data_IF_693259827122
#
_entry.id   IF_693259827122
#
_cell.length_a   1.000
_cell.length_b   1.000
_cell.length_c   1.000
_cell.angle_alpha   90.00
_cell.angle_beta   90.00
_cell.angle_gamma   90.00
#
_symmetry.space_group_name_H-M   'P 1'
#
loop_
_entity.id
_entity.type
_entity.pdbx_description
1 polymer ?
#
# COMPACT_ATOMS: atom_id res chain seq x y z
N UNK A 1 -12.42 25.36 -22.17
CA UNK A 1 -12.44 23.90 -23.03
C UNK A 1 -13.06 22.87 -21.61
N UNK A 2 -12.23 22.68 -20.33
CA UNK A 2 -12.64 22.12 -19.87
C UNK A 2 -14.13 21.58 -19.59
N UNK A 3 -14.81 22.50 -19.26
CA UNK A 3 -15.90 23.04 -18.97
C UNK A 3 -16.98 22.24 -19.82
N UNK A 4 -16.84 22.70 -21.03
CA UNK A 4 -17.71 21.90 -22.08
C UNK A 4 -17.50 20.62 -22.37
N UNK A 5 -16.30 19.97 -22.40
CA UNK A 5 -15.53 18.23 -21.84
C UNK A 5 -16.76 17.44 -20.92
N UNK A 6 -16.38 18.67 -19.64
CA UNK A 6 -17.12 17.73 -18.84
C UNK A 6 -18.68 18.05 -18.98
N UNK A 7 -19.09 18.59 -19.65
CA UNK A 7 -20.52 18.55 -19.70
C UNK A 7 -21.12 17.58 -20.84
N UNK A 8 -20.34 17.47 -21.87
CA UNK A 8 -20.59 16.33 -23.02
C UNK A 8 -19.89 14.98 -22.62
N UNK A 9 -19.18 14.81 -21.63
CA UNK A 9 -19.22 13.41 -20.78
C UNK A 9 -20.07 13.11 -20.09
N UNK A 10 -20.50 14.72 -19.11
CA UNK A 10 -21.93 14.27 -18.31
C UNK A 10 -23.57 13.56 -19.28
N UNK A 11 -23.59 14.22 -20.37
CA UNK A 11 -24.54 13.90 -21.22
C UNK A 11 -24.37 12.65 -22.11
N UNK A 12 -23.30 11.97 -22.21
CA UNK A 12 -22.89 10.60 -22.94
C UNK A 12 -23.74 9.87 -22.10
N UNK A 13 -23.16 9.67 -20.34
CA UNK A 13 -22.96 9.08 -19.78
C UNK A 13 -24.94 8.97 -19.28
N UNK A 14 -25.34 10.02 -19.03
CA UNK A 14 -27.18 10.43 -19.18
C UNK A 14 -28.18 9.66 -20.29
N UNK A 15 -27.27 9.77 -21.67
CA UNK A 15 -27.69 9.11 -22.45
C UNK A 15 -27.09 7.64 -22.48
N UNK A 16 -26.60 7.00 -21.99
CA UNK A 16 -26.43 5.84 -22.08
C UNK A 16 -27.31 5.32 -21.19
N UNK A 17 -27.20 5.74 -20.11
CA UNK A 17 -27.94 5.34 -18.72
C UNK A 17 -29.30 5.43 -19.04
N UNK A 18 -30.31 5.95 -20.18
CA UNK A 18 -31.42 6.25 -20.35
C UNK A 18 -31.66 5.21 -21.10
N UNK A 19 -31.06 4.86 -22.34
CA UNK A 19 -31.12 3.72 -23.30
C UNK A 19 -30.76 2.30 -22.45
N UNK A 20 -29.97 2.04 -21.69
CA UNK A 20 -30.13 0.63 -20.57
C UNK A 20 -31.39 0.62 -19.93
N UNK A 21 -32.12 1.84 -19.21
CA UNK A 21 -33.01 2.03 -18.80
C UNK A 21 -34.12 1.49 -19.26
N UNK A 22 -34.44 2.15 -20.80
CA UNK A 22 -35.68 1.73 -21.82
C UNK A 22 -35.56 0.75 -21.90
N UNK A 23 -34.49 -0.41 -22.00
CA UNK A 23 -34.25 -1.97 -22.37
C UNK A 23 -34.68 -2.30 -21.52
N UNK A 24 -34.61 -2.15 -19.97
CA UNK A 24 -34.97 -2.59 -18.96
C UNK A 24 -36.23 -2.86 -19.16
N UNK A 25 -36.73 -1.61 -18.81
CA UNK A 25 -38.45 -1.40 -18.60
C UNK A 25 -39.30 -2.05 -20.20
N UNK A 26 -38.43 -2.11 -20.96
CA UNK A 26 -39.24 -2.86 -22.02
C UNK A 26 -39.26 -3.76 -22.58
N UNK A 27 -37.70 -4.81 -21.82
CA UNK A 27 -37.54 -6.30 -21.20
C UNK A 27 -39.13 -6.98 -20.77
N UNK A 28 -40.17 -6.11 -20.15
CA UNK A 28 -40.87 -6.70 -19.93
C UNK A 28 -42.16 -6.92 -20.41
N UNK A 29 -41.73 -6.40 -22.16
CA UNK A 29 -43.06 -6.20 -22.93
C UNK A 29 -42.37 -7.05 -24.23
N UNK A 30 -40.97 -8.56 -23.66
CA UNK A 30 -40.97 -9.73 -24.58
C UNK A 30 -40.26 -8.93 -26.10
N UNK A 31 -39.81 -7.34 -26.13
CA UNK A 31 -38.59 -7.10 -27.17
C UNK A 31 -37.33 -7.19 -26.54
N UNK A 32 -36.12 -8.28 -26.98
CA UNK A 32 -35.16 -7.81 -26.28
C UNK A 32 -33.89 -7.73 -27.71
N UNK A 33 -34.01 -6.62 -27.43
CA UNK A 33 -33.05 -5.44 -28.38
C UNK A 33 -31.11 -5.49 -27.75
N UNK A 34 -30.51 -6.73 -28.09
CA UNK A 34 -29.01 -7.01 -27.37
C UNK A 34 -28.13 -5.96 -27.83
N UNK A 35 -28.74 -5.44 -29.06
CA UNK A 35 -27.78 -4.38 -29.92
C UNK A 35 -28.22 -3.14 -29.46
N UNK A 36 -29.11 -2.51 -28.67
CA UNK A 36 -29.54 -1.40 -27.80
C UNK A 36 -28.81 -0.92 -26.10
N UNK A 37 -28.66 -2.40 -25.83
CA UNK A 37 -28.12 -2.66 -24.40
C UNK A 37 -26.52 -3.18 -24.33
N UNK A 38 -26.20 -3.83 -25.55
CA UNK A 38 -24.34 -3.20 -25.99
C UNK A 38 -24.05 -1.84 -26.18
N UNK A 39 -25.31 -1.05 -26.99
CA UNK A 39 -24.91 0.46 -27.08
C UNK A 39 -24.71 0.79 -26.30
N UNK A 40 -25.92 1.07 -25.13
CA UNK A 40 -25.83 1.76 -23.72
C UNK A 40 -24.86 1.27 -23.02
N UNK A 41 -24.01 0.22 -22.90
CA UNK A 41 -23.49 0.19 -21.84
C UNK A 41 -22.31 0.86 -22.89
N UNK A 42 -22.06 0.80 -23.98
CA UNK A 42 -20.69 1.63 -24.72
C UNK A 42 -20.73 2.69 -24.84
N UNK A 43 -21.51 3.67 -25.07
CA UNK A 43 -21.84 4.75 -24.58
C UNK A 43 -21.80 5.47 -23.25
N UNK A 44 -21.77 4.17 -21.97
CA UNK A 44 -21.53 4.69 -20.70
C UNK A 44 -20.11 4.68 -20.08
N UNK A 45 -19.48 3.57 -21.11
CA UNK A 45 -17.77 2.96 -21.41
C UNK A 45 -17.40 4.24 -21.62
N UNK A 46 -18.01 4.78 -22.96
CA UNK A 46 -17.38 6.02 -23.80
C UNK A 46 -17.33 7.66 -22.88
N UNK A 47 -18.97 7.66 -22.16
CA UNK A 47 -19.22 8.65 -20.84
C UNK A 47 -18.42 8.72 -20.04
N UNK A 48 -17.64 7.40 -19.18
CA UNK A 48 -16.59 7.64 -18.13
C UNK A 48 -15.51 8.04 -18.62
N UNK A 49 -14.73 7.25 -19.95
CA UNK A 49 -13.47 7.77 -20.32
C UNK A 49 -13.39 9.13 -20.89
N UNK A 50 -13.96 9.97 -21.48
CA UNK A 50 -13.74 11.00 -21.65
C UNK A 50 -14.51 11.74 -20.49
N UNK A 51 -14.86 11.45 -19.41
CA UNK A 51 -15.45 12.03 -18.23
C UNK A 51 -13.67 12.78 -17.98
N UNK A 52 -13.40 14.43 -18.29
CA UNK A 52 -12.10 14.67 -17.50
C UNK A 52 -11.74 14.55 -16.34
N UNK A 53 -11.62 13.89 -15.63
CA UNK A 53 -10.30 14.03 -14.22
C UNK A 53 -10.54 15.18 -13.46
N UNK A 54 -12.01 14.70 -12.38
CA UNK A 54 -12.05 15.97 -12.04
C UNK A 54 -11.48 17.05 -11.15
N UNK A 55 -10.06 15.68 -11.07
CA UNK A 55 -8.83 16.19 -9.28
C UNK A 55 -7.61 16.06 -10.62
N UNK A 56 -7.68 16.26 -11.68
CA UNK A 56 -6.46 16.22 -12.14
C UNK A 56 -5.40 17.25 -12.50
N UNK A 57 -5.93 18.22 -11.98
CA UNK A 57 -4.78 19.77 -11.58
C UNK A 57 -4.27 19.65 -11.09
N UNK A 58 -2.76 20.33 -10.90
CA UNK A 58 -1.85 19.90 -10.13
C UNK A 58 -2.08 20.81 -8.82
N UNK A 59 -2.81 21.71 -8.99
CA UNK A 59 -3.37 22.05 -7.26
C UNK A 59 -4.11 20.94 -6.52
N UNK A 60 -5.21 20.25 -7.31
CA UNK A 60 -5.78 19.24 -6.70
C UNK A 60 -4.58 17.75 -6.23
N UNK A 61 -4.02 17.91 -7.21
CA UNK A 61 -2.74 16.51 -6.64
C UNK A 61 -1.74 17.27 -5.61
N UNK A 62 -1.12 18.16 -5.70
CA UNK A 62 -0.83 18.71 -4.85
C UNK A 62 -1.08 18.85 -3.38
N UNK A 63 -2.39 19.54 -3.17
CA UNK A 63 -3.38 19.40 -1.94
C UNK A 63 -3.78 17.91 -1.60
N UNK A 64 -4.21 16.54 -2.73
CA UNK A 64 -3.59 15.57 -2.12
C UNK A 64 -2.92 14.78 -1.30
N UNK A 65 -1.95 15.10 -2.03
CA UNK A 65 -0.22 14.66 -1.56
C UNK A 65 -0.27 15.62 -0.11
N UNK A 66 -0.02 16.37 0.55
CA UNK A 66 0.12 16.94 1.16
C UNK A 66 -1.05 16.51 2.19
N UNK A 67 -2.09 16.27 1.80
CA UNK A 67 -3.50 15.80 3.37
C UNK A 67 -3.80 14.45 3.36
N UNK A 68 -3.86 13.96 1.91
CA UNK A 68 -3.82 12.12 1.98
C UNK A 68 -2.79 11.91 2.04
N UNK A 69 -2.28 11.56 0.99
CA UNK A 69 -0.75 10.70 0.78
C UNK A 69 -0.10 10.88 2.00
N UNK A 70 0.35 11.90 2.35
CA UNK A 70 1.43 12.15 3.32
C UNK A 70 1.39 11.23 5.15
N UNK A 71 0.14 11.47 4.92
CA UNK A 71 -0.43 10.58 6.14
C UNK A 71 -0.59 8.71 6.43
N UNK A 72 -0.63 8.82 5.13
CA UNK A 72 -0.48 6.97 5.08
C UNK A 72 0.84 6.52 4.35
N UNK A 73 1.27 7.60 3.99
CA UNK A 73 2.93 7.32 3.92
C UNK A 73 3.47 7.02 4.89
N UNK A 74 3.39 8.14 5.96
CA UNK A 74 4.08 8.29 7.24
C UNK A 74 3.68 7.53 7.78
N UNK A 75 2.62 6.59 8.13
CA UNK A 75 1.92 5.88 9.16
C UNK A 75 3.05 4.41 8.20
N UNK A 76 3.34 4.16 7.06
CA UNK A 76 3.56 3.05 6.68
C UNK A 76 5.48 3.06 6.96
N UNK A 77 5.70 4.19 6.76
CA UNK A 77 6.94 4.12 6.95
C UNK A 77 7.37 4.08 8.28
N UNK A 78 6.93 4.84 9.39
CA UNK A 78 7.07 4.06 10.88
C UNK A 78 6.63 2.91 11.45
N UNK A 79 5.82 2.15 10.10
CA UNK A 79 5.38 1.02 10.95
C UNK A 79 6.28 0.47 10.36
N UNK A 80 7.03 0.00 9.23
CA UNK A 80 8.30 -0.49 8.52
C UNK A 80 9.18 -0.33 9.54
N UNK A 81 9.90 0.38 10.21
CA UNK A 81 11.07 1.15 10.70
C UNK A 81 10.74 0.79 12.31
N UNK A 82 9.92 0.89 12.59
CA UNK A 82 9.23 0.03 14.04
C UNK A 82 9.60 -1.52 14.11
N UNK A 83 8.68 -2.11 12.88
CA UNK A 83 8.90 -3.31 13.13
C UNK A 83 10.28 -3.88 12.10
N UNK A 84 10.66 -3.28 12.03
CA UNK A 84 11.75 -3.83 11.83
C UNK A 84 12.91 -3.69 12.84
N UNK A 85 13.12 -2.80 13.51
CA UNK A 85 13.76 -2.65 14.45
C UNK A 85 13.17 -3.43 15.62
N UNK A 86 12.04 -3.85 16.19
CA UNK A 86 11.47 -4.77 17.01
C UNK A 86 12.08 -6.24 16.50
N UNK A 87 11.79 -6.61 15.42
CA UNK A 87 12.56 -8.37 14.92
C UNK A 87 13.43 -8.35 15.26
N UNK A 88 14.46 -6.73 14.92
CA UNK A 88 16.05 -7.13 15.01
C UNK A 88 16.48 -7.38 16.28
N UNK A 89 16.05 -6.23 17.38
CA UNK A 89 15.89 -6.84 19.00
C UNK A 89 15.78 -7.99 19.55
N UNK A 90 14.92 -8.59 18.82
CA UNK A 90 14.38 -10.31 19.43
C UNK A 90 15.40 -11.01 18.61
N UNK A 91 15.62 -10.85 17.39
CA UNK A 91 16.54 -12.13 16.64
C UNK A 91 17.52 -12.32 17.45
N UNK A 92 18.25 -11.47 18.48
CA UNK A 92 19.36 -11.82 18.96
C UNK A 92 19.03 -13.03 19.98
N UNK A 93 17.77 -13.35 20.72
CA UNK A 93 17.37 -13.83 21.54
C UNK A 93 16.68 -15.40 20.69
N UNK A 94 16.57 -15.22 19.59
CA UNK A 94 15.79 -16.54 18.97
C UNK A 94 16.70 -17.33 18.86
N UNK A 95 18.32 -17.25 18.26
CA UNK A 95 19.30 -18.03 18.20
C UNK A 95 19.95 -17.92 19.05
N UNK A 96 20.03 -19.75 20.04
CA UNK A 96 20.73 -20.02 21.30
C UNK A 96 21.99 -19.90 21.23
N UNK A 97 22.83 -20.06 20.31
CA UNK A 97 24.24 -19.45 19.99
C UNK A 97 24.61 -18.44 20.47
N UNK A 98 24.02 -17.67 19.72
CA UNK A 98 24.38 -16.14 20.02
C UNK A 98 24.11 -15.82 21.09
N UNK A 99 22.99 -16.13 21.81
CA UNK A 99 22.45 -15.80 23.35
C UNK A 99 23.78 -16.29 24.45
N UNK A 100 23.95 -17.50 24.25
CA UNK A 100 25.33 -17.47 24.74
C UNK A 100 26.39 -17.09 24.91
N UNK A 101 27.16 -16.44 23.46
CA UNK A 101 28.19 -15.68 23.24
C UNK A 101 27.61 -14.51 24.12
N UNK A 102 26.57 -13.63 23.37
CA UNK A 102 25.95 -12.50 23.92
C UNK A 102 26.05 -12.29 25.78
N UNK A 103 25.20 -13.28 26.48
CA UNK A 103 25.61 -13.59 27.73
C UNK A 103 27.08 -13.62 27.95
N UNK A 104 27.84 -14.44 27.84
CA UNK A 104 29.27 -14.50 27.85
C UNK A 104 29.76 -12.96 28.25
N UNK A 105 29.67 -12.55 26.84
CA UNK A 105 30.53 -11.22 26.16
C UNK A 105 29.76 -10.00 27.49
N UNK A 106 28.48 -9.73 27.71
CA UNK A 106 27.82 -9.28 29.09
C UNK A 106 28.37 -9.22 30.26
N UNK A 107 28.32 -10.87 30.89
CA UNK A 107 29.02 -11.21 31.75
C UNK A 107 30.50 -10.65 31.52
N UNK A 108 31.78 -10.66 30.76
CA UNK A 108 32.92 -10.23 30.70
C UNK A 108 32.96 -8.39 30.59
N UNK A 109 32.07 -8.20 30.54
CA UNK A 109 31.69 -6.52 30.67
C UNK A 109 31.32 -6.06 31.55
N UNK A 110 30.74 -6.74 32.87
CA UNK A 110 30.15 -6.22 34.35
C UNK A 110 28.85 -6.26 33.82
N UNK A 111 27.92 -6.08 32.44
CA UNK A 111 26.90 -5.62 32.37
C UNK A 111 25.78 -6.59 32.76
N UNK A 112 24.54 -6.16 33.34
CA UNK A 112 23.84 -7.11 33.36
C UNK A 112 22.82 -7.50 32.09
N UNK A 113 23.09 -8.82 31.64
CA UNK A 113 22.34 -9.48 30.48
C UNK A 113 21.00 -10.01 31.05
N UNK A 114 19.74 -8.96 30.60
CA UNK A 114 18.72 -9.14 30.89
C UNK A 114 18.04 -10.31 29.38
N UNK A 115 17.78 -11.31 29.71
CA UNK A 115 17.19 -12.14 28.84
C UNK A 115 15.74 -12.10 28.55
N UNK A 116 15.23 -12.43 27.63
CA UNK A 116 13.74 -11.75 27.34
C UNK A 116 13.10 -13.86 27.09
N UNK A 117 12.00 -13.77 28.04
CA UNK A 117 10.96 -15.05 27.83
C UNK A 117 10.47 -14.93 27.07
N UNK A 118 10.07 -15.98 26.59
CA UNK A 118 10.05 -16.69 24.99
C UNK A 118 8.17 -16.06 24.79
N UNK A 119 7.60 -15.83 25.73
CA UNK A 119 6.24 -15.11 25.38
C UNK A 119 6.78 -13.72 25.14
N UNK A 120 7.24 -13.06 26.03
CA UNK A 120 7.41 -11.68 25.33
C UNK A 120 7.91 -11.79 23.56
N UNK A 121 8.84 -12.60 23.55
CA UNK A 121 9.22 -12.39 22.15
C UNK A 121 7.85 -12.90 20.88
N UNK A 122 7.01 -13.42 21.62
CA UNK A 122 5.64 -13.86 20.88
C UNK A 122 5.09 -13.01 21.17
N UNK A 123 4.80 -12.08 21.56
CA UNK A 123 3.74 -10.77 22.19
C UNK A 123 4.59 -9.35 21.42
N UNK A 124 5.81 -10.00 21.26
CA UNK A 124 6.86 -8.45 19.86
C UNK A 124 6.41 -9.14 18.65
N UNK A 125 6.42 -10.30 18.51
CA UNK A 125 5.93 -10.72 16.83
C UNK A 125 4.56 -10.54 16.56
N UNK A 126 3.58 -10.90 17.44
CA UNK A 126 2.24 -10.69 17.33
C UNK A 126 1.81 -9.32 17.51
N UNK A 127 3.01 -8.62 18.31
CA UNK A 127 2.18 -7.30 17.26
C UNK A 127 2.88 -6.57 16.09
N UNK A 128 3.99 -7.04 15.98
CA UNK A 128 4.32 -6.80 14.69
C UNK A 128 3.41 -7.18 13.35
N UNK A 129 3.12 -8.46 13.93
CA UNK A 129 1.89 -8.59 12.22
C UNK A 129 0.76 -7.69 12.80
N UNK A 130 0.04 -7.50 13.61
CA UNK A 130 -0.83 -6.53 13.94
C UNK A 130 -0.46 -5.02 12.99
N UNK A 131 0.10 -4.63 13.60
CA UNK A 131 0.94 -3.34 12.62
C UNK A 131 0.76 -3.24 11.41
N UNK A 132 1.90 -4.45 11.05
CA UNK A 132 1.78 -4.93 9.79
C UNK A 132 0.07 -4.96 9.12
N UNK A 133 -0.27 -5.24 9.28
CA UNK A 133 -1.64 -5.98 9.09
C UNK A 133 -2.49 -4.23 8.97
N UNK A 134 -3.00 -3.78 9.73
CA UNK A 134 -3.29 -2.16 10.30
C UNK A 134 -3.00 -1.23 8.92
N UNK A 135 -1.31 -1.31 8.69
CA UNK A 135 -1.04 -0.25 7.79
C UNK A 135 -0.95 -1.26 6.29
N UNK A 136 -0.76 -2.15 6.29
CA UNK A 136 -1.29 -2.63 4.86
C UNK A 136 -2.95 -2.22 4.31
N UNK A 137 -3.79 -2.05 5.43
CA UNK A 137 -5.23 -1.75 5.26
C UNK A 137 -5.37 -0.91 4.95
N UNK A 138 -4.50 0.49 5.54
CA UNK A 138 -4.76 2.23 5.62
C UNK A 138 -4.02 1.76 4.18
N UNK A 139 -3.19 1.53 3.32
CA UNK A 139 -2.66 1.44 2.14
C UNK A 139 -3.33 1.07 0.92
N UNK A 140 -3.70 -0.39 1.26
CA UNK A 140 -5.41 -0.81 0.39
C UNK A 140 -6.61 -0.30 0.31
N UNK A 141 -6.85 0.35 0.74
CA UNK A 141 -8.17 1.26 1.18
C UNK A 141 -7.73 2.95 0.71
N UNK A 142 -6.54 3.03 0.66
CA UNK A 142 -5.62 4.69 -0.16
C UNK A 142 -5.96 5.10 -1.39
N UNK A 143 -5.56 3.76 -1.99
CA UNK A 143 -5.26 3.44 -3.59
C UNK A 143 -6.03 5.07 -4.32
N UNK A 144 -5.39 5.63 -5.17
CA UNK A 144 -5.62 6.63 -5.82
C UNK A 144 -6.47 5.78 -7.43
N UNK A 145 -7.53 7.09 -7.25
CA UNK A 145 -8.54 6.18 -8.52
C UNK A 145 -7.77 6.36 -10.07
N UNK A 146 -7.99 4.79 -10.79
CA UNK A 146 -7.40 5.13 -12.46
C UNK A 146 -7.55 6.09 -13.16
N UNK A 147 -8.50 6.98 -12.69
CA UNK A 147 -8.46 8.09 -13.95
C UNK A 147 -7.92 9.11 -13.37
N UNK A 148 -7.20 9.12 -12.27
CA UNK A 148 -6.46 10.12 -11.96
C UNK A 148 -5.10 9.80 -12.80
N UNK A 149 -4.07 10.82 -14.03
CA UNK A 149 -3.05 10.83 -14.63
C UNK A 149 -2.05 11.54 -14.15
N UNK A 150 -2.17 12.58 -13.48
CA UNK A 150 -1.20 13.59 -12.97
C UNK A 150 -0.01 12.69 -12.80
N UNK A 151 1.50 13.18 -12.90
CA UNK A 151 2.64 11.95 -12.15
C UNK A 151 2.70 12.26 -10.65
N UNK A 152 1.89 13.23 -9.88
CA UNK A 152 1.86 13.12 -8.61
C UNK A 152 0.68 12.11 -8.00
N UNK A 153 0.07 11.72 -8.52
CA UNK A 153 -1.05 10.68 -8.45
C UNK A 153 -0.62 9.22 -8.83
N UNK A 154 0.16 9.21 -9.75
CA UNK A 154 0.79 7.89 -9.95
C UNK A 154 2.09 7.59 -9.72
N UNK A 155 2.66 8.71 -9.09
CA UNK A 155 4.02 8.22 -8.10
C UNK A 155 3.51 7.95 -6.94
N UNK A 156 2.67 8.83 -6.21
CA UNK A 156 2.08 8.33 -4.94
C UNK A 156 1.55 7.10 -4.90
N UNK A 157 0.68 6.46 -6.26
CA UNK A 157 0.14 4.76 -6.11
C UNK A 157 1.86 4.33 -7.06
N UNK A 158 2.27 4.62 -7.38
CA UNK A 158 3.85 3.67 -7.13
C UNK A 158 4.29 3.71 -5.87
N UNK A 159 4.50 4.47 -4.96
CA UNK A 159 4.63 4.13 -3.94
C UNK A 159 4.58 3.76 -2.67
N UNK A 160 3.19 3.69 -2.40
CA UNK A 160 1.73 3.27 -2.31
C UNK A 160 2.14 1.25 -2.75
N UNK A 161 2.58 1.25 -3.60
CA UNK A 161 2.65 -0.07 -4.18
C UNK A 161 4.12 -0.82 -3.57
N UNK A 162 5.33 0.06 -3.47
CA UNK A 162 6.30 -0.44 -2.86
C UNK A 162 6.24 -0.81 -1.67
N UNK A 163 5.15 0.51 -0.72
CA UNK A 163 5.62 0.43 1.02
C UNK A 163 4.57 -0.91 1.24
N UNK A 164 3.60 -0.95 -0.01
CA UNK A 164 2.72 -2.37 0.51
C UNK A 164 3.66 -3.78 0.48
N UNK A 165 4.73 -3.80 -0.73
CA UNK A 165 5.61 -5.06 -0.85
C UNK A 165 6.34 -5.11 0.45
N UNK A 166 7.07 -3.92 1.18
CA UNK A 166 7.82 -3.78 1.88
C UNK A 166 7.25 -4.57 3.37
N UNK A 167 6.07 -4.14 3.38
CA UNK A 167 5.32 -4.85 4.58
C UNK A 167 4.90 -5.88 4.30
N UNK A 168 4.40 -6.49 3.25
CA UNK A 168 4.78 -7.92 3.42
C UNK A 168 5.82 -8.51 2.95
N UNK A 169 6.68 -8.34 2.57
CA UNK A 169 8.18 -8.70 3.23
C UNK A 169 8.44 -8.95 4.64
N UNK A 170 8.09 -7.82 5.09
CA UNK A 170 8.50 -7.87 6.48
C UNK A 170 6.92 -9.09 7.62
N UNK A 171 5.91 -9.09 6.84
CA UNK A 171 5.00 -10.31 7.33
C UNK A 171 5.83 -11.40 6.97
N UNK A 172 6.45 -11.64 5.76
CA UNK A 172 7.38 -13.01 5.34
C UNK A 172 8.70 -13.24 6.57
N UNK A 173 9.14 -12.27 7.32
CA UNK A 173 10.05 -12.08 7.99
C UNK A 173 9.70 -12.41 9.88
N UNK A 174 8.57 -12.01 9.56
CA UNK A 174 8.02 -12.23 11.48
C UNK A 174 7.42 -13.82 11.31
N UNK A 175 6.50 -14.18 10.41
CA UNK A 175 5.96 -15.44 10.29
C UNK A 175 7.60 -16.15 10.18
N UNK A 176 8.42 -16.15 9.28
CA UNK A 176 9.86 -16.96 9.43
C UNK A 176 10.14 -17.02 10.66
N UNK A 177 10.44 -16.22 11.29
CA UNK A 177 10.94 -15.86 13.12
C UNK A 177 9.84 -17.02 14.02
N UNK A 178 8.45 -16.43 13.78
CA UNK A 178 7.39 -17.41 14.52
C UNK A 178 7.70 -18.67 14.00
N UNK A 179 8.25 -19.32 13.40
CA UNK A 179 7.89 -20.90 13.11
C UNK A 179 9.46 -21.17 12.79
N UNK A 180 10.29 -21.13 12.53
CA UNK A 180 11.42 -21.71 12.70
C UNK A 180 12.67 -20.51 13.42
N UNK A 181 12.31 -19.64 14.20
CA UNK A 181 13.26 -19.32 14.97
C UNK A 181 14.49 -18.26 14.73
N UNK A 182 15.68 -18.96 15.23
CA UNK A 182 16.88 -17.97 14.90
C UNK A 182 17.17 -19.03 13.51
N UNK A 183 16.75 -20.04 12.61
CA UNK A 183 17.19 -21.16 11.84
C UNK A 183 16.62 -19.87 10.03
N UNK A 184 15.87 -18.91 10.98
CA UNK A 184 15.17 -17.99 9.81
C UNK A 184 16.07 -17.31 8.98
N UNK A 185 17.10 -16.79 9.76
CA UNK A 185 18.36 -15.70 9.55
C UNK A 185 18.65 -15.59 8.01
N UNK A 186 19.21 -16.62 7.40
CA UNK A 186 19.54 -16.59 6.14
C UNK A 186 18.62 -16.19 5.81
N UNK A 187 17.70 -16.77 5.48
CA UNK A 187 16.32 -16.11 4.64
C UNK A 187 15.94 -14.47 5.11
N UNK A 188 15.96 -13.81 6.43
CA UNK A 188 15.64 -12.95 6.86
C UNK A 188 16.73 -12.08 5.99
N UNK A 189 17.94 -12.14 6.18
CA UNK A 189 19.01 -11.19 5.34
C UNK A 189 18.90 -11.03 4.10
N UNK A 190 18.15 -12.00 2.82
CA UNK A 190 18.03 -11.75 1.81
C UNK A 190 16.56 -11.38 1.62
N UNK A 191 15.48 -11.66 2.63
CA UNK A 191 14.42 -10.16 2.81
C UNK A 191 14.94 -9.26 2.87
N UNK A 192 16.44 -8.55 4.36
CA UNK A 192 16.71 -7.49 4.24
C UNK A 192 16.95 -6.83 3.21
N UNK A 193 18.34 -7.39 2.51
CA UNK A 193 18.16 -6.98 1.04
C UNK A 193 17.28 -6.88 0.09
N UNK A 194 16.04 -6.83 0.20
CA UNK A 194 15.21 -6.54 -1.18
C UNK A 194 14.48 -5.42 -0.37
N UNK A 195 14.23 -5.34 1.27
CA UNK A 195 13.70 -3.84 1.52
C UNK A 195 14.32 -3.20 1.45
N UNK A 196 15.94 -3.17 1.30
CA UNK A 196 16.63 -1.74 1.23
C UNK A 196 16.54 -1.76 -0.55
N UNK A 197 16.29 -2.47 -1.34
CA UNK A 197 15.95 -1.99 -2.88
C UNK A 197 15.21 -1.53 -3.16
N UNK A 198 14.14 -1.83 -2.36
CA UNK A 198 12.13 -1.09 -2.37
C UNK A 198 12.49 0.13 -1.41
N UNK A 199 13.38 0.37 -0.84
CA UNK A 199 13.46 1.50 0.05
C UNK A 199 14.44 2.48 -0.87
N UNK A 200 15.21 2.36 -1.70
CA UNK A 200 15.88 2.93 -2.65
C UNK A 200 14.91 3.13 -3.72
N UNK A 201 14.17 2.66 -4.82
CA UNK A 201 12.84 2.76 -4.85
C UNK A 201 12.43 3.47 -4.88
N UNK A 202 11.40 4.06 -3.95
CA UNK A 202 11.20 5.06 -3.14
C UNK A 202 11.32 5.87 -2.99
N UNK A 203 12.77 6.07 -2.71
CA UNK A 203 13.68 7.48 -2.11
C UNK A 203 14.07 8.19 -3.74
N UNK A 204 13.92 7.31 -4.43
CA UNK A 204 14.09 8.18 -5.76
C UNK A 204 13.00 8.89 -6.47
N UNK A 205 11.63 7.80 -6.18
CA UNK A 205 10.52 8.60 -6.80
C UNK A 205 10.17 9.58 -5.92
N UNK A 206 10.95 10.00 -4.83
CA UNK A 206 10.14 10.84 -3.71
C UNK A 206 10.64 11.77 -3.84
N UNK A 207 12.11 12.08 -4.24
CA UNK A 207 13.74 13.44 -4.27
C UNK A 207 13.18 13.76 -6.42
N UNK A 208 12.72 12.61 -6.85
CA UNK A 208 12.14 13.30 -8.22
C UNK A 208 11.36 14.34 -8.12
N UNK A 209 10.31 13.92 -7.73
CA UNK A 209 9.19 14.55 -7.45
C UNK A 209 8.66 15.35 -6.57
N UNK A 210 9.38 15.76 -5.56
CA UNK A 210 9.26 16.73 -4.16
C UNK A 210 8.10 16.24 -3.29
N UNK A 211 7.56 14.57 -3.42
CA UNK A 211 6.16 14.34 -2.92
C UNK A 211 5.68 15.06 -1.53
N UNK A 212 7.35 15.06 -1.02
CA UNK A 212 7.14 15.44 0.96
C UNK A 212 7.43 16.52 0.90
N UNK A 213 8.09 18.27 -0.04
CA UNK A 213 8.28 19.13 -0.07
C UNK A 213 7.41 19.82 -0.30
N UNK A 214 6.38 19.84 -0.30
CA UNK A 214 5.44 20.66 -0.48
C UNK A 214 4.91 20.51 1.33
#
# INVERSE_FOLDING_TARGET
MIFVLKLFGAIVIILGLTKLYDVVKNKQKGNKSPKKFVFGIVLVIIGIAIFPSWSNSSIDAEKWAHSEFREVYWNSVNTIKDTDSQIDEIVFYLESDSQQLTKNAFDNLGIEYKDKSPEEIKEVLNRAERKIKDANKMINDYKVPWYLSNNIYKDGNKIMALQSKQLDLLQEKVQGYKKKGGKFSEKAWDIRTKLDKLEEETNGILEENNLLYY
#
